data_IF_902611047948
#
_entry.id   IF_902611047948
#
_cell.length_a   1.000
_cell.length_b   1.000
_cell.length_c   1.000
_cell.angle_alpha   90.00
_cell.angle_beta   90.00
_cell.angle_gamma   90.00
#
_symmetry.space_group_name_H-M   'P 1'
#
loop_
_entity.id
_entity.type
_entity.pdbx_description
1 polymer ?
#
# COMPACT_ATOMS: atom_id res chain seq x y z
N UNK A 1 4.85 12.93 -8.46
CA UNK A 1 4.73 11.23 -8.96
C UNK A 1 4.58 9.94 -7.65
N UNK A 2 4.22 10.16 -7.06
CA UNK A 2 3.88 9.75 -6.28
C UNK A 2 4.00 7.60 -5.93
N UNK A 3 5.46 7.56 -6.14
CA UNK A 3 5.77 6.21 -6.25
C UNK A 3 5.93 5.67 -4.68
N UNK A 4 4.74 4.68 -4.40
CA UNK A 4 4.29 4.31 -3.42
C UNK A 4 5.24 3.73 -2.75
N UNK A 5 5.37 3.74 -1.28
CA UNK A 5 6.72 2.87 -0.87
C UNK A 5 6.44 1.47 -0.81
N UNK A 6 7.74 0.59 -0.86
CA UNK A 6 7.82 -1.03 -0.88
C UNK A 6 7.24 -1.31 0.49
N UNK A 7 6.80 -2.69 0.60
CA UNK A 7 6.52 -2.99 1.76
C UNK A 7 7.63 -2.99 2.35
N UNK A 8 8.95 -3.06 2.36
CA UNK A 8 10.28 -2.97 3.06
C UNK A 8 9.97 -1.87 3.72
N UNK A 9 9.64 -0.69 2.92
CA UNK A 9 9.61 0.34 3.13
C UNK A 9 8.92 1.06 4.13
N UNK A 10 7.71 0.84 4.62
CA UNK A 10 6.52 0.62 5.21
C UNK A 10 7.01 0.13 6.23
N UNK A 11 7.14 -1.43 6.26
CA UNK A 11 7.81 -2.01 7.59
C UNK A 11 8.76 -0.88 8.37
N UNK A 12 9.85 -0.37 7.58
CA UNK A 12 10.82 0.75 8.59
C UNK A 12 10.15 1.47 8.99
N UNK A 13 9.16 2.22 8.19
CA UNK A 13 8.32 3.38 8.69
C UNK A 13 7.49 2.98 9.98
N UNK A 14 7.08 2.34 9.90
CA UNK A 14 6.10 1.98 10.40
C UNK A 14 6.88 1.01 12.02
N UNK A 15 7.99 0.42 12.08
CA UNK A 15 8.75 -0.20 13.26
C UNK A 15 8.49 -1.78 13.14
N UNK A 16 7.66 -2.37 12.10
CA UNK A 16 6.90 -2.94 12.42
C UNK A 16 7.36 -4.55 10.98
N UNK A 17 7.53 -6.13 11.59
CA UNK A 17 8.14 -6.59 10.42
C UNK A 17 7.39 -6.83 9.17
N UNK A 18 8.61 -6.93 8.45
CA UNK A 18 8.24 -7.56 6.68
C UNK A 18 7.13 -7.91 6.20
N UNK A 19 7.27 -9.09 6.71
CA UNK A 19 5.75 -9.96 7.22
C UNK A 19 4.67 -9.41 7.36
N UNK A 20 4.39 -8.75 8.42
CA UNK A 20 3.61 -8.26 8.75
C UNK A 20 3.19 -7.06 7.92
N UNK A 21 3.76 -6.07 7.20
CA UNK A 21 3.75 -5.12 6.41
C UNK A 21 2.89 -5.63 5.01
N UNK A 22 3.58 -6.94 4.65
CA UNK A 22 3.33 -7.80 3.36
C UNK A 22 1.85 -8.12 3.61
N UNK A 23 1.52 -8.78 4.77
CA UNK A 23 -0.11 -9.53 5.00
C UNK A 23 -0.90 -8.47 5.47
N UNK A 24 -0.89 -7.09 5.73
CA UNK A 24 -1.30 -6.00 5.85
C UNK A 24 -1.41 -5.58 4.13
N UNK A 25 -0.44 -5.57 3.23
CA UNK A 25 -0.84 -5.05 2.05
C UNK A 25 -1.72 -5.98 1.32
N UNK A 26 -1.61 -7.10 1.50
CA UNK A 26 -2.12 -8.31 0.86
C UNK A 26 -3.77 -8.16 1.15
N UNK A 27 -3.97 -8.05 2.44
CA UNK A 27 -4.99 -7.37 3.30
C UNK A 27 -6.01 -6.42 2.53
N UNK A 28 -5.19 -5.59 2.22
CA UNK A 28 -5.73 -3.98 1.69
C UNK A 28 -6.01 -4.49 0.23
N UNK A 29 -5.34 -4.82 -0.84
CA UNK A 29 -5.51 -5.39 -2.20
C UNK A 29 -6.47 -6.27 -2.19
N UNK A 30 -6.88 -7.58 -1.33
CA UNK A 30 -8.00 -8.32 -1.36
C UNK A 30 -9.51 -7.28 -0.87
N UNK A 31 -9.48 -6.31 0.14
CA UNK A 31 -10.48 -5.43 0.33
C UNK A 31 -10.97 -4.54 -0.92
N UNK A 32 -9.59 -3.91 -1.38
CA UNK A 32 -10.16 -3.03 -2.69
C UNK A 32 -9.84 -3.83 -4.01
N UNK A 33 -10.32 -4.95 -3.80
CA UNK A 33 -9.85 -5.93 -5.36
C UNK A 33 -8.73 -5.35 -6.00
N UNK A 34 -7.69 -4.92 -5.26
CA UNK A 34 -6.53 -4.40 -6.29
C UNK A 34 -5.35 -5.15 -7.12
N UNK A 35 -4.83 -5.25 -7.86
CA UNK A 35 -3.65 -6.29 -8.17
C UNK A 35 -2.34 -5.47 -8.28
N UNK A 36 -2.12 -4.20 -7.89
CA UNK A 36 -0.73 -3.75 -8.51
C UNK A 36 -0.60 -2.67 -7.37
N UNK A 37 0.30 -2.01 -6.82
CA UNK A 37 0.57 -0.82 -6.12
C UNK A 37 0.01 0.69 -7.15
N UNK A 38 0.35 0.43 -8.24
CA UNK A 38 -0.32 1.57 -9.34
C UNK A 38 -1.96 1.56 -8.99
N UNK A 39 -2.59 0.42 -9.46
CA UNK A 39 -3.91 0.61 -9.19
C UNK A 39 -4.56 1.07 -7.83
N UNK A 40 -3.34 0.75 -6.56
CA UNK A 40 -3.85 1.02 -5.26
C UNK A 40 -3.85 2.54 -5.25
N UNK A 41 -2.82 3.37 -5.80
CA UNK A 41 -2.20 4.66 -5.95
C UNK A 41 -3.19 5.44 -6.66
N UNK A 42 -3.79 5.14 -7.58
CA UNK A 42 -4.85 5.62 -8.87
C UNK A 42 -6.42 5.53 -8.21
N UNK A 43 -6.35 4.70 -7.41
CA UNK A 43 -7.77 4.59 -6.38
C UNK A 43 -7.73 5.41 -5.11
N UNK A 44 -6.86 5.30 -4.46
CA UNK A 44 -6.17 6.38 -3.50
C UNK A 44 -6.69 7.95 -4.04
N UNK A 45 -6.14 7.93 -5.20
CA UNK A 45 -6.66 9.43 -5.86
C UNK A 45 -8.06 10.06 -6.35
N UNK A 46 -8.19 8.68 -6.62
CA UNK A 46 -9.85 8.81 -7.04
C UNK A 46 -10.30 9.38 -5.63
N UNK A 47 -10.43 8.23 -4.13
CA UNK A 47 -10.59 8.48 -3.33
C UNK A 47 -10.11 9.84 -2.32
N UNK A 48 -9.49 11.02 -3.47
CA UNK A 48 -8.62 11.88 -2.42
C UNK A 48 -7.91 11.90 -1.30
N UNK A 49 -8.10 10.65 -0.98
CA UNK A 49 -6.52 10.18 -0.14
C UNK A 49 -4.94 10.39 -0.31
N UNK A 50 -4.82 11.18 -1.19
CA UNK A 50 -3.42 11.95 -1.68
C UNK A 50 -3.69 12.94 -1.84
N UNK A 51 -2.85 13.83 -1.07
CA UNK A 51 -2.18 14.96 -1.42
C UNK A 51 -1.15 15.07 -2.07
#
# INVERSE_FOLDING_TARGET
MTAGNTSKKIAELLDMSLKTAENHRGNIYKKLHVSSSAELIRLAGKAGLLE
#
